data_IF_360805737830
#
_entry.id   IF_360805737830
#
_cell.length_a   1.000
_cell.length_b   1.000
_cell.length_c   1.000
_cell.angle_alpha   90.00
_cell.angle_beta   90.00
_cell.angle_gamma   90.00
#
_symmetry.space_group_name_H-M   'P 1'
#
loop_
_entity.id
_entity.type
_entity.pdbx_description
1 polymer ?
#
# COMPACT_ATOMS: atom_id res chain seq x y z
N UNK A 1 -16.94 26.40 9.36
CA UNK A 1 -16.78 25.60 10.48
C UNK A 1 -15.98 24.14 9.66
N UNK A 2 -16.59 23.56 8.87
CA UNK A 2 -15.87 22.38 8.58
C UNK A 2 -14.48 22.10 7.85
N UNK A 3 -14.31 23.42 6.82
CA UNK A 3 -12.80 23.45 6.24
C UNK A 3 -11.91 23.94 7.49
N UNK A 4 -11.87 25.03 8.73
CA UNK A 4 -10.71 24.76 9.30
C UNK A 4 -10.92 23.88 9.80
N UNK A 5 -11.83 22.95 10.54
CA UNK A 5 -11.31 21.99 11.38
C UNK A 5 -10.73 20.92 10.37
N UNK A 6 -10.79 20.73 9.22
CA UNK A 6 -10.01 19.96 8.27
C UNK A 6 -8.41 20.46 8.08
N UNK A 7 -8.58 21.85 7.91
CA UNK A 7 -7.04 21.87 7.71
C UNK A 7 -6.48 22.33 9.30
N UNK A 8 -6.89 22.38 10.38
CA UNK A 8 -6.39 21.91 11.40
C UNK A 8 -5.62 20.61 11.81
N UNK A 9 -7.03 19.93 11.54
CA UNK A 9 -6.63 18.06 11.63
C UNK A 9 -5.07 17.59 10.79
N UNK A 10 -4.98 18.64 9.29
CA UNK A 10 -3.84 17.81 8.47
C UNK A 10 -2.50 18.81 9.45
N UNK A 11 -2.90 19.86 9.54
CA UNK A 11 -1.73 20.79 10.44
C UNK A 11 -1.25 19.65 11.39
N UNK A 12 -2.00 19.29 12.50
CA UNK A 12 -1.69 18.40 13.73
C UNK A 12 -1.02 17.07 12.97
N UNK A 13 -1.43 16.33 11.94
CA UNK A 13 -1.20 15.38 11.69
C UNK A 13 -0.08 15.34 10.83
N UNK A 14 0.03 16.51 10.67
CA UNK A 14 2.21 17.09 9.73
C UNK A 14 2.79 17.26 10.85
N UNK A 15 2.32 18.04 11.73
CA UNK A 15 3.21 18.20 13.03
C UNK A 15 3.80 16.66 13.87
N UNK A 16 2.87 16.45 14.09
CA UNK A 16 2.89 14.92 14.85
C UNK A 16 4.12 14.30 13.54
N UNK A 17 3.47 14.05 12.67
CA UNK A 17 4.46 13.45 11.53
C UNK A 17 6.09 13.93 11.57
N UNK A 18 6.54 15.55 11.32
CA UNK A 18 7.98 16.10 11.46
C UNK A 18 8.21 15.67 12.70
N UNK A 19 7.44 15.82 13.76
CA UNK A 19 7.97 15.78 15.38
C UNK A 19 8.26 14.41 15.09
N UNK A 20 8.14 13.09 15.14
CA UNK A 20 8.01 12.16 14.99
C UNK A 20 9.57 11.58 14.15
N UNK A 21 9.48 12.18 12.66
CA UNK A 21 10.61 12.09 12.18
C UNK A 21 12.17 13.13 12.82
N UNK A 22 11.86 14.34 13.45
CA UNK A 22 12.73 14.80 13.68
C UNK A 22 13.29 14.54 15.50
N UNK A 23 12.49 13.76 15.89
CA UNK A 23 13.19 13.57 17.23
C UNK A 23 14.06 12.51 17.20
N UNK A 24 15.17 12.82 17.38
CA UNK A 24 16.34 11.67 17.56
C UNK A 24 16.38 10.62 18.44
N UNK A 25 15.22 10.96 19.77
CA UNK A 25 15.16 10.47 21.47
C UNK A 25 14.52 9.26 21.29
N UNK A 26 15.03 8.10 20.22
CA UNK A 26 14.69 7.01 20.10
C UNK A 26 16.49 6.62 19.85
N UNK A 27 17.20 6.79 21.15
CA UNK A 27 18.77 6.43 20.89
C UNK A 27 19.16 4.83 21.42
N UNK A 28 18.25 4.11 21.31
CA UNK A 28 18.22 2.66 20.89
C UNK A 28 17.43 2.08 20.08
N UNK A 29 17.11 2.92 19.10
CA UNK A 29 16.26 1.86 17.57
C UNK A 29 16.91 2.06 16.83
N UNK A 30 17.42 0.88 16.18
CA UNK A 30 18.25 1.06 14.72
C UNK A 30 17.49 0.90 13.97
N UNK A 31 16.56 2.27 13.78
CA UNK A 31 15.84 2.72 12.36
C UNK A 31 16.64 3.10 11.51
N UNK A 32 17.23 2.55 9.74
CA UNK A 32 17.70 2.72 9.33
C UNK A 32 16.83 3.26 8.43
N UNK A 33 16.66 4.91 8.66
CA UNK A 33 16.32 5.56 7.38
C UNK A 33 16.38 5.23 5.80
N UNK A 34 17.36 4.82 5.95
CA UNK A 34 17.91 4.58 4.47
C UNK A 34 16.71 2.79 4.51
N UNK A 35 16.67 1.82 5.10
CA UNK A 35 15.86 0.98 4.96
C UNK A 35 14.78 0.90 4.74
N UNK A 36 14.32 2.01 5.36
CA UNK A 36 12.57 2.10 5.30
C UNK A 36 12.51 2.81 4.02
N UNK A 37 13.28 4.01 3.83
CA UNK A 37 13.20 4.37 2.28
C UNK A 37 13.22 3.51 1.32
N UNK A 38 14.06 2.29 1.49
CA UNK A 38 13.90 1.41 0.39
C UNK A 38 12.90 0.39 0.73
N UNK A 39 12.36 0.23 1.90
CA UNK A 39 11.44 -0.43 1.54
C UNK A 39 9.78 0.50 1.17
N UNK A 40 9.35 1.35 1.25
CA UNK A 40 8.68 2.22 0.55
C UNK A 40 9.03 2.36 -0.89
N UNK A 41 9.92 2.84 -1.45
CA UNK A 41 10.34 2.85 -2.89
C UNK A 41 10.18 1.29 -3.54
N UNK A 42 10.16 0.21 -2.89
CA UNK A 42 10.30 -1.31 -3.45
C UNK A 42 8.38 -1.38 -3.16
N UNK A 43 7.49 -1.19 -2.13
CA UNK A 43 6.07 -1.18 -1.83
C UNK A 43 5.44 -0.17 -3.11
N UNK A 44 5.67 0.66 -3.42
CA UNK A 44 5.51 1.85 -4.60
C UNK A 44 5.61 1.16 -5.79
N UNK A 45 6.76 0.22 -6.35
CA UNK A 45 7.37 -0.33 -7.21
C UNK A 45 6.06 -1.58 -7.61
N UNK A 46 6.07 -2.44 -6.58
CA UNK A 46 5.45 -3.68 -6.47
C UNK A 46 4.32 -2.74 -6.87
N UNK A 47 2.71 -1.90 -5.65
CA UNK A 47 1.82 -1.57 -6.24
C UNK A 47 1.86 -1.04 -7.61
N UNK A 48 2.69 -0.45 -8.40
CA UNK A 48 2.43 0.27 -9.73
C UNK A 48 2.79 -0.92 -10.61
N UNK A 49 3.87 -2.24 -10.43
CA UNK A 49 3.52 -3.51 -11.62
C UNK A 49 2.70 -4.13 -11.23
N UNK A 50 1.74 -4.22 -9.94
CA UNK A 50 0.26 -4.87 -9.80
C UNK A 50 -0.43 -4.40 -10.81
N UNK A 51 -0.64 -2.72 -10.27
CA UNK A 51 -1.18 -2.17 -11.36
C UNK A 51 -1.34 -2.38 -12.93
N UNK A 52 -0.29 -2.34 -13.46
CA UNK A 52 -0.12 -2.34 -15.40
C UNK A 52 -0.27 -3.72 -15.06
N UNK A 53 -0.15 -4.37 -14.09
CA UNK A 53 -0.68 -6.26 -14.71
C UNK A 53 -2.39 -6.31 -14.62
N UNK A 54 -3.05 -5.79 -13.77
CA UNK A 54 -4.32 -5.67 -13.66
C UNK A 54 -5.27 -5.21 -15.24
N UNK A 55 -4.09 -3.85 -15.41
CA UNK A 55 -4.73 -3.06 -16.63
C UNK A 55 -4.15 -4.05 -17.78
N UNK A 56 -3.24 -4.55 -18.31
CA UNK A 56 -3.13 -5.67 -19.09
C UNK A 56 -4.24 -7.08 -19.01
N UNK A 57 -4.29 -8.01 -17.94
CA UNK A 57 -5.63 -8.44 -17.83
C UNK A 57 -7.49 -7.40 -18.11
N UNK A 58 -7.47 -6.42 -18.10
CA UNK A 58 -8.46 -5.99 -18.53
C UNK A 58 -9.16 -5.92 -19.98
N UNK A 59 -7.93 -6.22 -20.54
CA UNK A 59 -8.16 -6.10 -22.15
C UNK A 59 -8.52 -7.08 -22.16
N UNK A 60 -8.85 -8.84 -21.70
CA UNK A 60 -9.21 -9.65 -22.15
C UNK A 60 -10.16 -10.10 -21.46
N UNK A 61 -10.24 -10.03 -20.25
CA UNK A 61 -11.25 -9.87 -19.35
C UNK A 61 -11.89 -8.46 -18.20
N UNK A 62 -12.49 -9.09 -17.77
CA UNK A 62 -13.36 -8.17 -16.58
C UNK A 62 -12.91 -8.65 -15.14
N UNK A 63 -11.74 -7.63 -14.62
CA UNK A 63 -10.91 -7.83 -13.79
C UNK A 63 -11.46 -7.75 -12.54
N UNK A 64 -12.27 -6.52 -12.35
CA UNK A 64 -12.84 -6.28 -10.97
C UNK A 64 -14.24 -5.58 -11.32
N UNK A 65 -15.29 -5.89 -10.14
CA UNK A 65 -16.69 -5.31 -10.29
C UNK A 65 -16.68 -4.70 -8.89
N UNK A 66 -17.74 -3.91 -8.85
CA UNK A 66 -18.68 -3.56 -7.79
C UNK A 66 -19.19 -4.15 -6.78
N UNK A 67 -19.99 -5.10 -7.33
CA UNK A 67 -20.50 -6.18 -6.83
C UNK A 67 -20.65 -7.14 -7.23
N UNK A 68 -20.30 -8.78 -6.74
CA UNK A 68 -20.54 -9.96 -6.79
C UNK A 68 -22.00 -10.41 -7.54
N UNK A 69 -23.11 -9.66 -7.14
CA UNK A 69 -24.67 -10.04 -7.51
C UNK A 69 -24.97 -9.64 -8.56
N UNK A 70 -24.45 -8.50 -8.97
CA UNK A 70 -25.11 -8.07 -10.56
C UNK A 70 -23.84 -7.75 -11.60
N UNK A 71 -22.26 -8.03 -11.39
CA UNK A 71 -21.06 -8.12 -12.33
C UNK A 71 -20.88 -7.04 -12.95
N UNK A 72 -21.08 -6.25 -11.79
CA UNK A 72 -20.62 -4.53 -12.71
C UNK A 72 -19.90 -4.28 -12.66
N UNK A 73 -19.15 -4.33 -14.02
CA UNK A 73 -17.70 -4.13 -14.53
C UNK A 73 -17.59 -2.55 -13.55
N UNK A 74 -16.35 -2.25 -13.11
CA UNK A 74 -15.90 -1.17 -12.65
C UNK A 74 -15.54 -0.83 -14.28
N UNK A 75 -15.16 1.02 -14.52
CA UNK A 75 -14.47 1.13 -15.30
C UNK A 75 -12.82 1.17 -15.33
N UNK A 76 -12.83 -0.03 -15.82
CA UNK A 76 -10.92 -0.20 -16.38
C UNK A 76 -10.23 0.87 -16.60
N UNK A 77 -9.91 1.85 -16.13
CA UNK A 77 -8.86 3.01 -16.27
C UNK A 77 -8.20 2.85 -15.02
N UNK A 78 -6.63 3.23 -15.65
CA UNK A 78 -5.54 2.40 -15.03
C UNK A 78 -5.42 3.30 -13.26
N UNK A 79 -6.23 4.35 -13.46
CA UNK A 79 -6.29 5.21 -11.89
C UNK A 79 -6.97 4.51 -10.99
N UNK A 80 -8.18 3.73 -11.59
CA UNK A 80 -9.11 2.99 -10.56
C UNK A 80 -7.56 1.60 -10.47
N UNK A 81 -7.56 0.99 -11.30
CA UNK A 81 -6.59 -0.34 -11.03
C UNK A 81 -5.25 -0.41 -10.30
N UNK A 82 -4.84 1.62 -9.87
CA UNK A 82 -4.08 2.16 -9.44
C UNK A 82 -4.11 1.69 -8.10
N UNK A 83 -5.41 2.01 -7.43
CA UNK A 83 -6.09 2.70 -6.69
C UNK A 83 -6.82 1.32 -5.98
N UNK A 84 -6.84 0.36 -6.56
CA UNK A 84 -7.45 -0.73 -6.21
C UNK A 84 -6.13 -1.89 -5.70
N UNK A 85 -5.07 -1.55 -6.61
CA UNK A 85 -3.72 -2.63 -6.38
C UNK A 85 -3.09 -1.80 -4.97
N UNK A 86 -3.27 -0.45 -5.16
CA UNK A 86 -2.67 0.26 -3.30
C UNK A 86 -3.82 -0.19 -2.32
N UNK A 87 -5.00 -0.24 -2.26
CA UNK A 87 -5.82 -0.60 -1.57
C UNK A 87 -5.89 -2.25 -1.19
N UNK A 88 -5.31 -3.07 -1.78
CA UNK A 88 -4.85 -4.40 -1.82
C UNK A 88 -3.29 -4.50 -1.44
N UNK A 89 -2.34 -4.10 -1.55
CA UNK A 89 -0.84 -4.37 -1.15
C UNK A 89 -0.90 -3.31 0.34
N UNK A 90 -1.75 -2.33 0.98
CA UNK A 90 -1.39 -2.27 2.16
C UNK A 90 -2.46 -2.58 2.88
N UNK A 91 -3.41 -3.85 2.63
CA UNK A 91 -3.95 -4.47 3.30
C UNK A 91 -5.54 -3.59 3.92
N UNK A 92 -5.66 -2.61 2.98
CA UNK A 92 -6.73 -1.38 3.35
C UNK A 92 -8.29 -1.87 3.28
N UNK A 93 -8.39 -2.92 2.35
CA UNK A 93 -9.42 -3.60 1.60
C UNK A 93 -11.37 -3.33 1.82
N UNK A 94 -11.51 -1.76 1.27
CA UNK A 94 -12.61 -1.12 1.39
C UNK A 94 -13.94 -1.73 0.87
N UNK A 95 -13.77 -2.88 0.15
CA UNK A 95 -14.81 -3.70 -0.75
C UNK A 95 -15.14 -3.20 -1.50
N UNK A 96 -15.12 -1.85 -1.73
CA UNK A 96 -15.80 -1.18 -3.17
C UNK A 96 -15.29 -1.69 -4.68
N UNK A 97 -14.31 -2.62 -4.72
CA UNK A 97 -13.67 -2.98 -5.69
C UNK A 97 -13.12 -4.23 -5.44
N UNK A 98 -14.11 -5.70 -6.07
CA UNK A 98 -14.16 -6.94 -6.06
C UNK A 98 -12.89 -7.52 -7.03
N UNK A 99 -11.90 -8.34 -6.79
CA UNK A 99 -11.58 -8.85 -8.08
C UNK A 99 -12.14 -10.45 -8.27
N UNK A 100 -12.16 -10.29 -9.81
CA UNK A 100 -12.80 -11.17 -10.40
C UNK A 100 -11.91 -12.28 -11.28
N UNK A 101 -12.33 -13.21 -11.74
CA UNK A 101 -11.23 -14.18 -12.47
C UNK A 101 -9.83 -14.18 -12.12
N UNK A 102 -9.11 -13.83 -12.68
CA UNK A 102 -7.44 -14.36 -12.70
C UNK A 102 -6.57 -13.14 -11.66
N UNK A 103 -7.53 -11.95 -11.30
CA UNK A 103 -7.47 -11.17 -10.88
C UNK A 103 -7.07 -11.20 -9.13
N UNK A 104 -7.88 -12.18 -9.23
CA UNK A 104 -8.32 -13.06 -7.74
C UNK A 104 -6.96 -13.95 -6.86
N UNK A 105 -6.44 -14.16 -8.33
CA UNK A 105 -4.91 -14.99 -7.38
C UNK A 105 -4.47 -14.18 -7.40
N UNK A 106 -3.91 -12.87 -8.60
CA UNK A 106 -3.04 -12.08 -8.15
C UNK A 106 -2.86 -10.77 -7.39
N UNK A 107 -4.36 -10.68 -6.85
CA UNK A 107 -4.99 -10.38 -5.42
C UNK A 107 -3.99 -10.78 -4.40
N UNK A 108 -4.26 -12.16 -4.51
CA UNK A 108 -3.74 -12.66 -3.02
C UNK A 108 -2.31 -12.78 -3.03
N UNK A 109 -1.47 -13.04 -4.13
CA UNK A 109 -0.09 -12.69 -4.22
C UNK A 109 -0.02 -11.33 -3.71
N UNK A 110 -0.33 -10.39 -4.00
CA UNK A 110 0.08 -9.18 -3.60
C UNK A 110 -0.21 -8.60 -2.16
N UNK A 111 -1.72 -9.39 -1.83
CA UNK A 111 -1.83 -8.80 -0.17
C UNK A 111 -0.43 -9.93 0.78
N UNK A 112 -0.09 -10.75 0.25
CA UNK A 112 0.91 -11.66 0.94
C UNK A 112 2.19 -10.83 0.77
N UNK A 113 3.19 -10.52 -0.76
CA UNK A 113 4.31 -8.98 -0.46
C UNK A 113 3.79 -8.29 0.52
N UNK A 114 2.62 -7.62 0.63
CA UNK A 114 2.27 -6.64 1.41
C UNK A 114 2.37 -6.79 2.44
N UNK A 115 2.24 -8.03 3.03
CA UNK A 115 2.58 -8.53 4.55
C UNK A 115 3.83 -8.68 4.86
N UNK A 116 4.45 -9.39 3.84
CA UNK A 116 5.52 -10.52 4.55
C UNK A 116 6.64 -9.64 3.94
N UNK A 117 6.74 -7.87 3.06
CA UNK A 117 7.66 -7.68 2.52
C UNK A 117 8.58 -6.61 3.75
N UNK A 118 7.65 -5.76 4.55
CA UNK A 118 7.30 -5.28 5.94
C UNK A 118 8.13 -6.17 6.56
N UNK A 119 7.64 -7.00 7.41
CA UNK A 119 7.96 -8.42 8.23
C UNK A 119 9.54 -8.16 8.31
N UNK A 120 10.13 -9.02 6.75
CA UNK A 120 10.85 -9.55 6.50
C UNK A 120 12.39 -8.10 6.50
N UNK A 121 11.78 -6.88 6.17
CA UNK A 121 12.77 -5.67 6.32
C UNK A 121 12.82 -5.26 8.12
N UNK A 122 11.87 -5.26 8.74
CA UNK A 122 12.22 -5.37 10.09
C UNK A 122 12.58 -6.63 10.35
N UNK A 123 12.67 -7.53 10.50
CA UNK A 123 13.49 -8.56 10.36
C UNK A 123 15.25 -9.04 10.48
N UNK A 124 15.33 -8.61 9.21
CA UNK A 124 16.59 -7.63 8.58
C UNK A 124 17.36 -6.78 9.34
N UNK A 125 16.55 -5.61 9.76
CA UNK A 125 17.00 -4.38 10.59
C UNK A 125 17.55 -4.80 11.89
N UNK A 126 16.58 -5.66 12.48
CA UNK A 126 17.08 -5.98 13.78
C UNK A 126 18.45 -7.38 13.76
N UNK A 127 18.47 -7.92 12.84
CA UNK A 127 19.49 -9.07 12.84
C UNK A 127 20.79 -7.47 12.14
N UNK A 128 20.59 -7.29 11.60
CA UNK A 128 22.05 -6.08 11.38
C UNK A 128 22.51 -5.26 12.72
N UNK A 129 21.20 -5.01 13.75
CA UNK A 129 22.13 -4.57 15.01
C UNK A 129 22.57 -5.65 16.28
N UNK A 130 22.64 -6.80 15.65
CA UNK A 130 23.15 -7.78 16.60
C UNK A 130 24.48 -8.16 16.25
N UNK A 131 25.02 -7.93 15.04
CA UNK A 131 26.51 -8.20 14.45
C UNK A 131 27.55 -6.68 14.88
N UNK A 132 26.81 -5.58 15.37
CA UNK A 132 27.49 -4.36 15.21
C UNK A 132 27.74 -4.37 16.96
#
# INVERSE_FOLDING_TARGET
MAQFLLIAAIIFIIVNLIYFFRNKTYKKSYFSTALFMKLFFVLCGVTFGFALLYYALSFGETVIVHDLSTDTPVEHSFSNLLYFSGVTILAVGYGDMIPVNSARFFALIQAAIGVLLPTAYFIKALDQSRDE
#
